data_IF_460940529528
#
_entry.id   IF_460940529528
#
_cell.length_a   1.000
_cell.length_b   1.000
_cell.length_c   1.000
_cell.angle_alpha   90.00
_cell.angle_beta   90.00
_cell.angle_gamma   90.00
#
_symmetry.space_group_name_H-M   'P 1'
#
loop_
_entity.id
_entity.type
_entity.pdbx_description
1 polymer ?
#
# COMPACT_ATOMS: atom_id res chain seq x y z
N UNK A 1 -3.70 10.67 14.04
CA UNK A 1 -2.59 9.91 14.21
C UNK A 1 -1.02 10.49 13.75
N UNK A 2 -0.13 10.65 14.22
CA UNK A 2 1.28 10.98 13.61
C UNK A 2 1.19 10.14 12.09
N UNK A 3 1.63 11.04 11.19
CA UNK A 3 1.59 10.36 9.77
C UNK A 3 2.84 9.16 10.08
N UNK A 4 2.72 8.29 9.49
CA UNK A 4 4.36 6.77 9.93
C UNK A 4 5.36 7.53 8.72
N UNK A 5 6.52 8.05 8.63
CA UNK A 5 7.25 8.51 8.14
C UNK A 5 7.76 7.51 6.49
N UNK A 6 7.64 8.01 5.38
CA UNK A 6 8.03 7.01 4.95
C UNK A 6 9.41 6.97 4.20
N UNK A 7 10.36 7.46 4.68
CA UNK A 7 11.57 7.67 5.09
C UNK A 7 12.18 7.95 6.67
N UNK A 8 12.63 6.87 7.76
CA UNK A 8 12.98 7.32 8.82
C UNK A 8 14.65 6.64 8.62
N UNK A 9 15.20 7.05 9.83
CA UNK A 9 16.63 6.83 10.38
C UNK A 9 16.21 5.76 11.48
N UNK A 10 16.64 4.67 11.71
CA UNK A 10 16.04 3.82 13.30
C UNK A 10 17.64 3.07 13.79
N UNK A 11 17.80 2.61 14.58
CA UNK A 11 18.74 2.50 15.69
C UNK A 11 18.61 0.89 15.39
N UNK A 12 17.78 0.18 15.96
CA UNK A 12 17.93 -1.66 16.07
C UNK A 12 17.53 -2.18 15.19
N UNK A 13 18.51 -3.08 14.42
CA UNK A 13 18.82 -3.48 13.15
C UNK A 13 18.47 -5.35 13.47
N UNK A 14 18.12 -5.57 14.73
CA UNK A 14 18.74 -7.11 15.40
C UNK A 14 17.74 -8.36 14.73
N UNK A 15 16.60 -8.06 14.01
CA UNK A 15 16.07 -8.86 12.85
C UNK A 15 15.92 -8.59 11.71
N UNK A 16 17.46 -7.77 11.37
CA UNK A 16 17.69 -7.83 9.78
C UNK A 16 18.27 -8.99 9.03
N UNK A 17 18.00 -9.31 8.06
CA UNK A 17 18.52 -10.77 7.48
C UNK A 17 20.48 -10.31 7.65
N UNK A 18 20.59 -9.24 6.81
CA UNK A 18 22.08 -8.92 6.90
C UNK A 18 22.93 -8.17 8.15
N UNK A 19 22.10 -8.12 9.13
CA UNK A 19 22.79 -8.06 10.70
C UNK A 19 23.80 -8.56 11.22
N UNK A 20 24.21 -9.62 10.90
CA UNK A 20 25.11 -10.62 11.13
C UNK A 20 26.64 -10.61 9.99
N UNK A 21 26.55 -9.98 8.75
CA UNK A 21 27.28 -10.44 7.61
C UNK A 21 28.34 -10.03 7.47
N UNK A 22 28.63 -8.62 8.41
CA UNK A 22 29.44 -7.62 8.32
C UNK A 22 30.34 -7.41 9.33
N UNK A 23 30.32 -8.21 10.70
CA UNK A 23 31.58 -8.35 11.54
C UNK A 23 32.67 -9.11 11.02
N UNK A 24 33.47 -8.04 10.95
CA UNK A 24 35.02 -8.42 10.28
C UNK A 24 35.86 -9.37 11.57
N UNK A 25 36.75 -10.12 11.19
CA UNK A 25 37.00 -11.10 12.31
C UNK A 25 37.20 -11.19 13.69
N UNK A 26 37.34 -9.83 14.05
CA UNK A 26 37.51 -9.61 15.69
C UNK A 26 36.18 -8.20 16.04
N UNK A 27 34.76 -8.91 15.29
CA UNK A 27 33.69 -7.50 15.53
C UNK A 27 33.70 -6.00 15.07
N UNK A 28 34.47 -5.56 14.29
CA UNK A 28 35.21 -4.08 13.56
C UNK A 28 34.33 -4.19 12.83
N UNK A 29 33.94 -2.85 12.75
CA UNK A 29 33.10 -2.40 11.34
C UNK A 29 33.78 -2.26 10.77
N UNK A 30 33.36 -2.13 8.94
CA UNK A 30 34.45 -1.72 8.04
C UNK A 30 34.06 -0.48 7.98
N UNK A 31 35.82 -0.35 7.57
CA UNK A 31 36.29 1.09 7.86
C UNK A 31 35.50 2.34 6.70
N UNK A 32 35.26 1.68 5.31
CA UNK A 32 34.58 2.27 4.56
C UNK A 32 33.37 2.85 4.69
N UNK A 33 32.46 1.97 5.55
CA UNK A 33 31.17 2.75 6.06
C UNK A 33 31.32 3.38 7.56
N UNK A 34 32.44 3.64 7.91
CA UNK A 34 32.31 4.39 9.58
C UNK A 34 33.03 5.67 9.45
N UNK A 35 34.36 5.78 8.07
CA UNK A 35 34.70 6.78 7.76
C UNK A 35 34.50 7.66 6.74
N UNK A 36 33.32 8.99 7.45
CA UNK A 36 32.70 9.51 6.26
C UNK A 36 33.32 10.16 5.24
N UNK A 37 34.62 10.01 5.16
CA UNK A 37 35.62 10.46 3.90
C UNK A 37 35.88 9.13 2.92
N UNK A 38 35.31 8.09 3.08
CA UNK A 38 35.19 7.30 2.30
C UNK A 38 34.22 7.41 1.15
N UNK A 39 34.62 6.71 -0.06
CA UNK A 39 33.76 7.23 -1.15
C UNK A 39 32.53 6.36 -1.12
N UNK A 40 32.30 5.16 -0.15
CA UNK A 40 31.47 4.17 -0.07
C UNK A 40 30.50 5.21 0.53
N UNK A 41 30.96 5.54 1.91
CA UNK A 41 30.00 5.92 3.06
C UNK A 41 29.59 7.58 2.08
N UNK A 42 29.92 8.24 1.44
CA UNK A 42 29.47 9.21 0.64
C UNK A 42 28.19 9.27 -0.36
N UNK A 43 28.93 7.92 -1.08
CA UNK A 43 27.75 7.24 -1.79
C UNK A 43 26.35 6.82 -1.49
N UNK A 44 26.85 6.24 -0.24
CA UNK A 44 25.51 5.63 0.47
C UNK A 44 24.48 7.26 0.87
N UNK A 45 25.07 7.82 1.17
CA UNK A 45 24.54 9.27 1.99
C UNK A 45 23.95 9.81 0.91
N UNK A 46 24.71 9.61 -0.40
CA UNK A 46 23.72 10.36 -1.55
C UNK A 46 22.46 9.37 -1.75
N UNK A 47 22.44 8.28 -1.82
CA UNK A 47 21.38 6.77 -2.16
C UNK A 47 20.21 7.52 -0.60
N UNK A 48 20.72 7.54 0.38
CA UNK A 48 19.73 8.31 1.40
C UNK A 48 18.76 9.29 1.34
N UNK A 49 19.45 10.41 0.37
CA UNK A 49 18.35 11.62 0.14
C UNK A 49 17.82 11.43 -1.38
N UNK A 50 18.34 10.51 -1.95
CA UNK A 50 17.73 10.06 -3.10
C UNK A 50 16.47 9.11 -2.37
N UNK A 51 16.52 8.36 -1.52
CA UNK A 51 15.32 8.05 -1.11
C UNK A 51 14.48 8.83 -0.31
N UNK A 52 14.96 9.62 0.82
CA UNK A 52 14.26 10.61 1.20
C UNK A 52 13.59 11.69 0.77
N UNK A 53 13.65 11.80 -0.71
CA UNK A 53 13.37 13.18 -1.91
C UNK A 53 12.19 12.64 -2.69
N UNK A 54 12.57 11.51 -3.69
CA UNK A 54 12.55 10.42 -4.55
C UNK A 54 11.24 9.53 -4.37
N UNK A 55 10.75 9.05 -2.94
CA UNK A 55 10.32 7.32 -2.90
C UNK A 55 8.50 7.84 -3.13
N UNK A 56 8.44 6.92 -4.03
CA UNK A 56 6.88 6.58 -4.49
C UNK A 56 5.89 6.00 -3.30
N UNK A 57 4.91 6.74 -3.65
CA UNK A 57 3.90 6.71 -2.58
C UNK A 57 3.84 5.49 -1.61
N UNK A 58 3.83 4.08 -2.44
CA UNK A 58 3.42 2.91 -2.09
C UNK A 58 4.81 2.39 -1.19
N UNK A 59 6.16 2.65 -1.39
CA UNK A 59 7.23 2.27 -0.33
C UNK A 59 7.44 3.17 0.66
N UNK A 60 8.26 2.39 1.15
CA UNK A 60 8.13 3.05 2.61
C UNK A 60 9.95 2.31 3.44
N UNK A 61 10.85 3.40 3.77
CA UNK A 61 11.88 2.65 3.83
C UNK A 61 12.76 2.85 5.50
N UNK A 62 13.35 2.24 5.73
CA UNK A 62 13.93 2.17 7.40
C UNK A 62 15.62 2.15 6.79
N UNK A 63 16.38 2.83 7.26
CA UNK A 63 17.99 3.09 7.43
C UNK A 63 18.52 3.02 9.01
N UNK A 64 19.47 2.77 8.67
CA UNK A 64 20.74 2.18 10.39
C UNK A 64 21.39 2.95 10.51
N UNK A 65 20.96 3.88 12.00
CA UNK A 65 21.94 4.69 12.35
C UNK A 65 23.86 4.26 12.51
N UNK A 66 23.13 2.75 13.14
CA UNK A 66 25.12 2.25 13.33
C UNK A 66 25.53 1.35 12.14
N UNK A 67 24.45 1.21 11.26
CA UNK A 67 25.04 0.18 10.26
C UNK A 67 24.58 1.04 8.54
N UNK A 68 25.28 1.99 7.97
CA UNK A 68 24.44 2.72 7.26
C UNK A 68 24.10 1.56 5.72
N UNK A 69 25.28 0.45 6.01
CA UNK A 69 24.79 -0.55 4.75
C UNK A 69 23.87 -0.87 4.57
N UNK A 70 22.77 -0.90 5.57
CA UNK A 70 21.82 -1.84 5.69
C UNK A 70 20.30 -0.66 5.31
N UNK A 71 19.59 -1.22 4.44
CA UNK A 71 18.56 -1.04 4.46
C UNK A 71 17.01 -1.65 4.52
N UNK A 72 15.88 -0.94 5.29
CA UNK A 72 15.02 -2.04 4.81
C UNK A 72 13.72 -1.58 4.50
N UNK A 73 13.18 -2.25 3.12
CA UNK A 73 12.03 -1.66 2.73
C UNK A 73 10.82 -2.34 2.41
N UNK A 74 9.52 -1.43 2.76
CA UNK A 74 8.34 -2.33 2.49
C UNK A 74 7.38 -1.58 0.93
N UNK A 75 7.09 -2.55 0.11
CA UNK A 75 6.63 -1.71 -0.58
C UNK A 75 4.63 -2.54 -0.35
N UNK A 76 3.61 -1.43 -0.55
CA UNK A 76 2.47 -1.59 -0.87
C UNK A 76 1.77 -2.34 -2.09
N UNK A 77 1.62 -3.37 -2.02
CA UNK A 77 1.07 -3.76 -3.08
C UNK A 77 -0.03 -2.98 -3.97
N UNK A 78 0.00 -2.88 -5.23
CA UNK A 78 -0.96 -1.70 -5.90
C UNK A 78 -2.19 -2.37 -6.33
N UNK A 79 -2.83 -1.11 -6.58
CA UNK A 79 -4.17 -1.94 -7.15
C UNK A 79 -4.05 -2.53 -8.78
N UNK A 80 -5.35 -3.43 -9.00
CA UNK A 80 -5.32 -4.09 -9.86
C UNK A 80 -4.29 -4.95 -10.34
N UNK A 81 -4.07 -5.29 -9.21
CA UNK A 81 -3.16 -6.74 -8.75
C UNK A 81 -2.97 -7.82 -8.10
N UNK A 82 -2.64 -8.93 -7.92
CA UNK A 82 -3.36 -9.66 -7.17
C UNK A 82 -1.95 -9.56 -5.71
N UNK A 83 -1.40 -8.52 -5.97
CA UNK A 83 -0.69 -7.94 -4.63
C UNK A 83 -1.26 -7.15 -3.35
N UNK A 84 -2.65 -6.49 -4.48
CA UNK A 84 -3.37 -5.31 -3.87
C UNK A 84 -3.44 -5.28 -2.51
N UNK A 85 -3.32 -4.28 -1.54
CA UNK A 85 -3.41 -4.62 -0.01
C UNK A 85 -2.08 -5.10 1.00
N UNK A 86 -1.68 -6.20 0.08
CA UNK A 86 -0.50 -7.25 0.35
C UNK A 86 0.86 -5.84 0.95
N UNK A 87 1.46 -6.23 1.71
CA UNK A 87 2.93 -5.62 2.35
C UNK A 87 3.82 -6.44 2.22
N UNK A 88 4.96 -6.49 0.89
CA UNK A 88 6.06 -6.98 0.64
C UNK A 88 7.31 -6.69 1.67
N UNK A 89 8.02 -6.98 2.01
CA UNK A 89 9.13 -6.79 2.51
C UNK A 89 10.30 -7.10 2.35
N UNK A 90 11.20 -6.34 2.36
CA UNK A 90 12.91 -6.46 1.66
C UNK A 90 13.92 -5.97 2.50
N UNK A 91 15.62 -6.34 2.59
CA UNK A 91 16.21 -6.53 3.25
C UNK A 91 17.18 -6.02 2.25
N UNK A 92 18.25 -5.18 2.30
CA UNK A 92 18.86 -5.13 1.59
C UNK A 92 20.11 -4.61 2.19
N UNK A 93 21.84 -5.08 1.72
CA UNK A 93 22.76 -4.82 2.32
C UNK A 93 23.67 -3.56 0.78
N UNK A 94 24.21 -3.08 1.24
CA UNK A 94 25.57 -2.25 0.47
C UNK A 94 27.07 -2.56 0.84
N UNK A 95 27.68 -3.62 -0.58
CA UNK A 95 28.76 -4.36 -0.21
C UNK A 95 29.92 -3.28 0.48
N UNK A 96 31.21 -3.83 0.55
CA UNK A 96 31.67 -3.00 0.74
C UNK A 96 32.89 -2.53 -0.43
N UNK A 97 32.55 -2.30 -1.77
CA UNK A 97 32.99 -1.92 -2.84
C UNK A 97 31.88 -1.26 -3.49
N UNK A 98 30.85 -1.13 -2.70
CA UNK A 98 29.69 0.04 -3.26
C UNK A 98 30.13 1.48 -4.05
N UNK A 99 29.64 1.86 -5.39
CA UNK A 99 28.92 1.56 -6.50
C UNK A 99 29.23 -0.16 -7.21
N UNK A 100 30.29 -0.24 -6.92
CA UNK A 100 30.99 -1.24 -8.21
C UNK A 100 30.35 -2.50 -8.16
N UNK A 101 29.68 -2.75 -7.11
CA UNK A 101 28.69 -3.95 -7.10
C UNK A 101 27.18 -3.44 -6.50
N UNK A 102 26.50 -3.57 -7.35
CA UNK A 102 24.98 -3.53 -6.57
C UNK A 102 24.41 -3.70 -5.32
N UNK A 103 23.70 -3.62 -4.41
CA UNK A 103 23.28 -4.35 -3.26
C UNK A 103 22.82 -5.30 -3.48
N UNK A 104 23.48 -6.20 -2.25
CA UNK A 104 22.47 -7.86 -1.54
C UNK A 104 20.98 -7.31 -1.44
N UNK A 105 20.18 -8.42 -2.06
CA UNK A 105 18.53 -8.13 -1.07
C UNK A 105 18.14 -9.24 -1.51
N UNK A 106 17.17 -9.48 0.00
CA UNK A 106 16.62 -10.13 0.52
C UNK A 106 15.17 -10.02 0.58
N UNK A 107 14.27 -11.09 0.20
CA UNK A 107 12.50 -10.82 0.40
C UNK A 107 12.50 -11.64 1.36
N UNK A 108 11.14 -10.96 2.29
CA UNK A 108 10.62 -11.65 3.42
C UNK A 108 9.66 -12.90 2.66
N UNK A 109 10.37 -13.92 2.49
CA UNK A 109 9.03 -14.69 1.55
C UNK A 109 8.35 -15.62 2.57
N UNK A 110 8.28 -15.44 3.66
CA UNK A 110 7.73 -16.67 4.59
C UNK A 110 7.45 -18.25 4.50
N UNK A 111 8.65 -18.26 3.43
CA UNK A 111 8.07 -19.94 3.07
C UNK A 111 7.13 -19.90 2.13
N UNK A 112 7.01 -18.64 1.27
CA UNK A 112 5.33 -18.65 0.38
C UNK A 112 6.24 -18.09 -1.33
N UNK A 113 5.86 -18.86 -1.99
CA UNK A 113 6.06 -18.80 -3.67
C UNK A 113 5.40 -17.71 -4.16
N UNK A 114 5.70 -16.38 -3.99
CA UNK A 114 4.21 -15.61 -4.55
C UNK A 114 4.48 -15.15 -6.04
N UNK A 115 5.92 -15.05 -6.49
CA UNK A 115 6.56 -14.50 -7.92
C UNK A 115 7.66 -15.33 -8.37
N UNK A 116 7.58 -15.73 -9.72
CA UNK A 116 8.93 -15.75 -10.17
C UNK A 116 9.93 -15.28 -10.19
N UNK A 117 9.72 -13.94 -9.41
CA UNK A 117 11.26 -13.21 -9.21
C UNK A 117 11.80 -13.16 -7.78
N UNK A 118 10.64 -13.65 -7.04
CA UNK A 118 10.74 -13.86 -5.57
C UNK A 118 10.68 -15.07 -4.75
N UNK A 119 11.85 -15.44 -5.01
CA UNK A 119 11.82 -16.79 -4.21
C UNK A 119 11.64 -17.31 -3.10
N UNK A 120 11.18 -18.19 -2.54
CA UNK A 120 10.72 -19.29 -1.38
C UNK A 120 11.73 -19.21 -0.42
N UNK A 121 12.79 -19.20 -0.58
CA UNK A 121 14.23 -18.83 0.32
C UNK A 121 14.76 -17.18 0.52
N UNK A 122 13.77 -16.62 -0.27
CA UNK A 122 13.98 -15.11 0.23
C UNK A 122 15.11 -14.27 -1.50
N UNK A 123 15.68 -15.40 -2.09
CA UNK A 123 16.30 -14.63 -3.30
C UNK A 123 15.42 -13.83 -4.06
N UNK A 124 16.16 -12.95 -4.63
CA UNK A 124 15.46 -11.37 -5.79
C UNK A 124 16.22 -11.75 -6.90
N UNK A 125 14.98 -11.72 -7.87
CA UNK A 125 16.08 -12.09 -9.32
C UNK A 125 15.90 -10.66 -10.03
N UNK A 126 16.51 -9.72 -10.36
CA UNK A 126 16.44 -8.74 -10.82
C UNK A 126 18.05 -8.74 -11.98
N UNK A 127 17.37 -8.11 -13.49
CA UNK A 127 18.87 -7.58 -13.91
C UNK A 127 19.68 -6.53 -13.36
N UNK A 128 19.01 -5.80 -12.62
CA UNK A 128 20.16 -4.49 -11.66
C UNK A 128 20.61 -5.23 -10.34
N UNK A 129 20.53 -6.62 -10.00
CA UNK A 129 20.96 -7.17 -8.94
C UNK A 129 21.79 -8.02 -9.71
N UNK A 130 22.09 -8.40 -10.71
CA UNK A 130 22.62 -9.68 -11.55
C UNK A 130 22.64 -10.96 -11.47
N UNK A 131 21.36 -10.91 -10.46
CA UNK A 131 20.61 -12.17 -10.44
C UNK A 131 19.58 -12.59 -10.97
N UNK A 132 19.09 -12.08 -11.94
CA UNK A 132 18.44 -12.60 -12.88
C UNK A 132 19.16 -13.14 -14.48
N UNK A 133 18.65 -13.99 -15.08
CA UNK A 133 19.85 -15.01 -15.45
C UNK A 133 19.23 -14.32 -17.63
N UNK A 134 18.19 -13.17 -17.55
CA UNK A 134 17.95 -12.67 -18.55
C UNK A 134 18.69 -11.88 -19.42
N UNK A 135 19.36 -12.61 -21.27
CA UNK A 135 20.09 -11.69 -22.05
C UNK A 135 20.04 -10.58 -22.09
N UNK A 136 18.80 -9.63 -21.94
CA UNK A 136 18.89 -8.39 -21.91
C UNK A 136 19.82 -6.87 -21.26
N UNK A 137 20.85 -7.12 -22.11
CA UNK A 137 22.01 -6.72 -21.29
C UNK A 137 21.81 -4.84 -20.60
N UNK A 138 20.44 -3.95 -21.61
CA UNK A 138 20.66 -2.75 -21.50
C UNK A 138 19.57 -2.50 -19.69
N UNK A 139 19.67 -3.44 -18.91
CA UNK A 139 19.39 -3.07 -17.46
C UNK A 139 20.39 -3.92 -16.42
N UNK A 140 21.56 -4.28 -16.78
CA UNK A 140 22.40 -4.59 -15.89
C UNK A 140 22.94 -2.94 -14.57
N UNK A 141 23.40 -3.56 -13.31
CA UNK A 141 23.89 -2.28 -12.74
C UNK A 141 25.47 -2.01 -13.36
N UNK A 142 24.91 0.34 -13.43
CA UNK A 142 26.08 1.10 -13.85
C UNK A 142 26.21 1.35 -12.40
N UNK A 143 27.69 1.25 -12.55
CA UNK A 143 28.18 1.92 -11.41
C UNK A 143 28.27 3.38 -11.13
N UNK A 144 27.72 4.17 -11.81
CA UNK A 144 28.55 5.30 -12.48
C UNK A 144 26.70 6.27 -12.51
N UNK A 145 25.58 5.62 -12.67
CA UNK A 145 24.18 5.92 -12.75
C UNK A 145 23.43 5.00 -11.84
N UNK A 146 23.68 3.51 -11.46
CA UNK A 146 22.56 2.76 -10.75
C UNK A 146 22.40 3.48 -9.55
N UNK A 147 21.02 3.51 -8.79
CA UNK A 147 20.95 3.85 -7.70
C UNK A 147 19.61 2.49 -7.08
N UNK A 148 19.80 3.10 -5.95
CA UNK A 148 19.25 1.52 -4.73
C UNK A 148 17.51 2.05 -5.61
N UNK A 149 16.71 3.61 -5.59
CA UNK A 149 15.58 3.52 -6.31
C UNK A 149 15.03 3.14 -7.26
N UNK A 150 16.08 2.85 -8.18
CA UNK A 150 15.75 2.29 -9.13
C UNK A 150 15.59 0.58 -9.28
N UNK A 151 16.28 0.25 -8.15
CA UNK A 151 15.84 -1.45 -7.98
C UNK A 151 14.35 -1.55 -7.33
N UNK A 152 14.23 -0.28 -6.32
CA UNK A 152 12.95 -0.45 -5.65
C UNK A 152 11.75 -0.16 -7.07
N UNK A 153 11.74 0.60 -7.02
CA UNK A 153 10.99 1.08 -8.75
C UNK A 153 10.85 -0.46 -9.52
N UNK A 154 12.26 -1.19 -9.98
CA UNK A 154 11.96 -2.76 -10.45
C UNK A 154 11.51 -3.44 -9.99
N UNK A 155 11.42 -3.51 -8.44
CA UNK A 155 10.45 -4.43 -7.78
C UNK A 155 9.44 -4.05 -7.47
N UNK A 156 8.63 -2.85 -7.75
CA UNK A 156 6.84 -2.75 -7.78
C UNK A 156 6.45 -2.99 -9.46
N UNK A 157 7.40 -2.96 -10.81
CA UNK A 157 7.36 -3.64 -11.72
C UNK A 157 6.99 -5.47 -11.62
N UNK A 158 7.83 -5.82 -10.79
CA UNK A 158 8.10 -7.70 -10.50
C UNK A 158 6.28 -7.68 -9.77
N UNK A 159 6.17 -6.66 -9.01
CA UNK A 159 4.49 -6.52 -8.74
C UNK A 159 3.61 -6.61 -9.21
N UNK A 160 3.33 -6.53 -10.07
CA UNK A 160 2.39 -6.51 -11.59
C UNK A 160 1.10 -7.10 -11.39
N UNK A 161 0.54 -6.62 -12.53
CA UNK A 161 -1.30 -7.05 -12.90
C UNK A 161 -1.02 -8.92 -13.11
N UNK A 162 -0.01 -9.10 -14.01
CA UNK A 162 0.13 -10.46 -14.52
C UNK A 162 1.35 -10.85 -14.27
N UNK A 163 1.60 -11.65 -12.99
CA UNK A 163 2.89 -11.79 -12.70
C UNK A 163 3.23 -13.37 -13.05
N UNK A 164 2.20 -13.75 -13.84
CA UNK A 164 2.60 -15.37 -14.32
C UNK A 164 3.87 -14.97 -15.48
N UNK A 165 3.68 -13.86 -16.19
CA UNK A 165 4.36 -13.87 -17.29
C UNK A 165 6.11 -13.04 -16.87
N UNK A 166 5.81 -12.97 -15.55
CA UNK A 166 7.09 -12.47 -14.71
C UNK A 166 8.49 -13.93 -15.16
N UNK A 167 7.59 -15.31 -15.05
CA UNK A 167 8.91 -16.22 -15.18
C UNK A 167 9.74 -15.99 -16.63
N UNK A 168 11.05 -15.84 -16.40
CA UNK A 168 12.03 -15.67 -17.63
C UNK A 168 11.58 -17.53 -18.86
N UNK A 169 11.08 -18.19 -18.34
CA UNK A 169 11.36 -19.17 -19.44
C UNK A 169 10.32 -19.54 -19.94
N UNK A 170 9.26 -18.43 -19.93
CA UNK A 170 7.59 -18.41 -19.99
C UNK A 170 7.71 -17.86 -22.16
N UNK A 171 8.68 -16.68 -22.28
CA UNK A 171 9.08 -16.09 -22.85
C UNK A 171 9.49 -17.36 -24.70
N UNK A 172 10.40 -18.42 -24.12
CA UNK A 172 10.55 -19.09 -25.03
C UNK A 172 9.44 -19.97 -25.83
N UNK A 173 8.10 -20.44 -25.04
CA UNK A 173 7.31 -21.10 -25.30
C UNK A 173 6.45 -19.98 -26.30
N UNK A 174 6.84 -18.62 -26.49
CA UNK A 174 6.14 -17.71 -26.60
C UNK A 174 4.17 -17.94 -26.64
N UNK A 175 3.96 -18.46 -25.37
CA UNK A 175 2.91 -18.84 -24.93
C UNK A 175 2.09 -17.54 -23.96
N UNK A 176 1.08 -17.07 -24.82
CA UNK A 176 0.44 -16.07 -24.37
C UNK A 176 -1.05 -16.74 -23.85
N UNK A 177 -0.80 -17.29 -22.57
CA UNK A 177 -1.81 -17.90 -22.12
C UNK A 177 -2.46 -16.43 -20.85
N UNK A 178 -3.74 -16.36 -20.84
CA UNK A 178 -4.53 -15.49 -20.19
C UNK A 178 -5.30 -16.16 -19.33
N UNK A 179 -5.47 -17.58 -18.94
CA UNK A 179 -6.37 -18.38 -18.71
C UNK A 179 -4.97 -18.62 -17.55
N UNK A 180 -3.72 -19.01 -17.85
CA UNK A 180 -3.17 -19.40 -16.84
C UNK A 180 -2.40 -18.45 -15.95
N UNK A 181 -2.51 -16.96 -16.64
CA UNK A 181 -2.43 -15.88 -15.92
C UNK A 181 -3.04 -15.82 -14.93
N UNK A 182 -4.42 -15.73 -14.99
CA UNK A 182 -6.06 -15.75 -14.23
C UNK A 182 -5.49 -16.84 -13.19
N UNK A 183 -5.37 -17.83 -13.35
CA UNK A 183 -5.17 -18.75 -12.26
C UNK A 183 -4.41 -18.59 -11.57
N UNK A 184 -3.10 -18.21 -11.88
CA UNK A 184 -1.62 -17.82 -11.47
C UNK A 184 -2.33 -16.59 -10.03
N UNK A 185 -2.64 -15.45 -11.15
CA UNK A 185 -3.29 -14.17 -10.45
C UNK A 185 -4.60 -14.79 -8.94
N UNK A 186 -5.11 -16.04 -9.05
CA UNK A 186 -5.84 -16.59 -7.71
C UNK A 186 -4.95 -17.40 -6.60
N UNK A 187 -3.81 -17.62 -7.28
CA UNK A 187 -3.19 -18.30 -6.34
C UNK A 187 -2.05 -17.20 -5.81
N UNK A 188 -1.63 -16.46 -6.39
CA UNK A 188 -0.44 -14.99 -5.85
C UNK A 188 -1.81 -14.55 -4.67
N UNK A 189 -3.06 -14.25 -4.89
CA UNK A 189 -3.85 -13.04 -4.15
C UNK A 189 -4.56 -14.09 -2.58
N UNK A 190 -4.03 -15.23 -2.71
CA UNK A 190 -4.44 -16.64 -1.52
C UNK A 190 -3.15 -16.18 -0.98
N UNK A 191 -1.84 -16.37 -1.35
CA UNK A 191 -0.67 -16.51 -1.20
C UNK A 191 -0.13 -14.83 -0.23
N UNK A 192 -0.73 -13.76 -1.37
CA UNK A 192 -0.62 -12.69 -0.12
C UNK A 192 -1.20 -12.77 0.96
N UNK A 193 -2.66 -12.92 0.81
CA UNK A 193 -3.85 -12.87 2.24
C UNK A 193 -3.09 -13.67 3.31
N UNK A 194 -1.90 -14.71 3.04
CA UNK A 194 -1.18 -15.61 3.72
C UNK A 194 -0.05 -14.94 4.31
N UNK A 195 0.29 -13.87 3.40
CA UNK A 195 1.68 -13.41 4.04
C UNK A 195 0.80 -12.01 4.90
N UNK A 196 -0.04 -11.57 5.01
CA UNK A 196 -0.69 -10.53 6.08
C UNK A 196 -0.84 -11.13 7.42
N UNK A 197 -1.43 -12.71 7.03
CA UNK A 197 -1.50 -13.18 8.33
C UNK A 197 0.30 -13.19 9.37
N UNK A 198 0.69 -13.45 8.50
CA UNK A 198 2.40 -13.78 8.79
C UNK A 198 2.64 -12.62 9.48
N UNK A 199 2.42 -11.44 8.83
CA UNK A 199 2.86 -9.98 9.53
C UNK A 199 2.15 -9.52 10.28
N UNK A 200 0.47 -9.58 10.81
CA UNK A 200 -0.33 -9.28 11.74
C UNK A 200 0.67 -10.07 12.67
N UNK A 201 0.98 -11.32 12.81
CA UNK A 201 1.42 -12.11 13.92
C UNK A 201 2.85 -11.76 13.89
N UNK A 202 3.58 -11.67 13.31
CA UNK A 202 5.21 -11.02 13.58
C UNK A 202 5.76 -10.25 12.67
N UNK A 203 5.28 -8.90 12.88
CA UNK A 203 5.76 -7.72 11.95
C UNK A 203 7.32 -7.17 12.23
N UNK A 204 7.90 -7.01 10.99
CA UNK A 204 9.22 -6.54 11.07
C UNK A 204 9.59 -5.46 11.93
N UNK A 205 10.65 -5.49 12.71
CA UNK A 205 11.32 -4.16 13.33
C UNK A 205 11.24 -3.42 12.66
N UNK A 206 10.23 -2.02 13.79
CA UNK A 206 10.73 -0.59 13.07
C UNK A 206 9.34 -0.07 11.78
N UNK A 207 8.45 -1.43 12.40
CA UNK A 207 7.57 -1.20 10.95
C UNK A 207 6.11 -1.71 11.63
N UNK A 208 6.42 -2.30 12.91
CA UNK A 208 4.94 -2.84 13.95
C UNK A 208 3.85 -1.97 13.74
N UNK A 209 3.56 -0.57 14.20
CA UNK A 209 2.51 0.36 13.77
C UNK A 209 2.37 0.84 12.44
N UNK A 210 3.25 0.76 11.11
CA UNK A 210 2.68 0.79 10.07
C UNK A 210 2.07 -0.44 9.49
N UNK A 211 2.59 -1.70 9.96
CA UNK A 211 1.29 -3.11 9.87
C UNK A 211 0.35 -2.75 10.20
N UNK A 212 0.09 -2.81 11.58
CA UNK A 212 -1.08 -2.86 12.49
C UNK A 212 -1.92 -1.59 11.81
N UNK A 213 -1.57 -0.36 11.37
CA UNK A 213 -2.08 0.95 11.20
C UNK A 213 -3.02 0.50 9.45
N UNK A 214 -2.01 -0.14 8.79
CA UNK A 214 -2.58 -0.64 7.58
C UNK A 214 -3.72 -1.20 7.38
N UNK A 215 -3.05 -2.27 8.28
CA UNK A 215 -4.43 -3.88 7.89
C UNK A 215 -5.74 -2.96 8.77
N UNK A 216 -6.13 -2.39 9.25
CA UNK A 216 -6.51 -1.53 10.40
C UNK A 216 -7.56 -0.95 9.28
N UNK A 217 -6.83 0.32 8.79
CA UNK A 217 -7.65 0.76 7.69
C UNK A 217 -8.17 0.12 6.42
N UNK A 218 -7.39 -1.02 5.84
CA UNK A 218 -7.64 -1.39 4.76
C UNK A 218 -8.10 -2.87 5.20
N UNK A 219 -8.75 -3.36 6.40
CA UNK A 219 -9.52 -4.72 6.81
C UNK A 219 -10.95 -4.55 6.08
N UNK A 220 -11.51 -3.66 5.76
CA UNK A 220 -13.08 -3.40 5.17
C UNK A 220 -13.13 -4.00 3.99
N UNK A 221 -12.25 -2.97 3.25
CA UNK A 221 -11.29 -3.30 1.83
C UNK A 221 -11.36 -4.66 1.26
N UNK A 222 -10.15 -5.25 2.36
CA UNK A 222 -9.87 -6.49 2.13
C UNK A 222 -10.79 -7.86 1.88
N UNK A 223 -11.47 -7.90 3.19
CA UNK A 223 -12.57 -8.52 3.45
C UNK A 223 -13.80 -8.94 2.22
N UNK A 224 -13.93 -7.92 2.02
CA UNK A 224 -14.98 -7.60 0.97
C UNK A 224 -14.20 -8.00 -0.32
N UNK A 225 -13.12 -7.66 -0.74
CA UNK A 225 -12.20 -8.40 -1.92
C UNK A 225 -12.44 -9.66 -1.84
N UNK A 226 -12.17 -10.59 -0.97
CA UNK A 226 -11.58 -11.97 -0.52
C UNK A 226 -13.43 -12.29 -0.78
N UNK A 227 -14.61 -11.97 -0.32
CA UNK A 227 -15.37 -12.56 -0.74
C UNK A 227 -16.37 -12.32 -2.29
N UNK A 228 -15.91 -11.12 -2.81
CA UNK A 228 -16.14 -10.87 -4.33
C UNK A 228 -15.48 -11.90 -5.30
N UNK A 229 -14.35 -12.00 -4.87
CA UNK A 229 -13.33 -13.25 -5.32
C UNK A 229 -13.81 -14.66 -5.14
N UNK A 230 -14.17 -15.22 -4.13
CA UNK A 230 -14.56 -16.08 -3.61
C UNK A 230 -16.10 -16.57 -4.39
N UNK A 231 -16.87 -15.53 -4.46
CA UNK A 231 -18.16 -15.89 -5.09
C UNK A 231 -18.10 -15.53 -6.42
N UNK A 232 -16.90 -15.04 -7.03
CA UNK A 232 -16.73 -14.72 -8.41
C UNK A 232 -17.65 -13.60 -9.42
N UNK A 233 -17.84 -12.73 -8.23
CA UNK A 233 -18.41 -11.78 -8.51
C UNK A 233 -17.14 -10.74 -8.87
N UNK A 234 -16.19 -10.66 -8.87
CA UNK A 234 -15.21 -9.91 -9.56
C UNK A 234 -14.27 -11.06 -9.66
N UNK A 235 -12.76 -10.47 -10.44
CA UNK A 235 -11.64 -11.43 -10.54
C UNK A 235 -10.88 -10.95 -9.83
N UNK A 236 -9.79 -11.40 -9.69
CA UNK A 236 -8.56 -11.02 -8.92
C UNK A 236 -8.06 -9.87 -8.93
N UNK A 237 -7.37 -8.75 -8.07
CA UNK A 237 -7.05 -7.26 -8.87
C UNK A 237 -7.89 -5.94 -9.16
N UNK A 238 -9.11 -6.71 -9.72
CA UNK A 238 -9.98 -5.45 -9.95
C UNK A 238 -11.62 -5.66 -9.09
N UNK A 239 -11.02 -5.43 -7.88
CA UNK A 239 -12.56 -5.23 -6.89
C UNK A 239 -12.84 -3.65 -6.86
N UNK A 240 -14.27 -3.48 -6.53
CA UNK A 240 -14.75 -1.94 -7.27
C UNK A 240 -14.31 -1.23 -8.56
N UNK A 241 -14.16 -1.76 -9.61
CA UNK A 241 -14.18 -2.04 -10.99
C UNK A 241 -16.06 -1.95 -11.49
N UNK A 242 -17.03 -0.39 -11.69
CA UNK A 242 -17.85 -0.70 -12.14
C UNK A 242 -18.44 -2.37 -12.86
N UNK A 243 -19.43 -2.92 -12.02
CA UNK A 243 -20.05 -3.77 -13.74
C UNK A 243 -19.87 -5.05 -13.99
N UNK A 244 -18.36 -4.66 -14.54
CA UNK A 244 -18.07 -6.33 -15.50
C UNK A 244 -18.62 -7.43 -15.06
N UNK A 245 -19.10 -7.97 -14.98
CA UNK A 245 -19.79 -9.45 -14.75
C UNK A 245 -19.00 -10.21 -15.53
N UNK A 246 -17.57 -10.46 -15.31
CA UNK A 246 -16.98 -11.05 -15.96
C UNK A 246 -17.63 -12.72 -15.78
N UNK A 247 -18.10 -13.32 -15.28
CA UNK A 247 -18.52 -14.61 -14.80
C UNK A 247 -16.90 -15.80 -15.04
N UNK A 248 -16.00 -15.19 -14.73
CA UNK A 248 -14.40 -15.68 -13.86
C UNK A 248 -15.32 -16.93 -13.54
N UNK A 249 -15.42 -17.96 -14.22
CA UNK A 249 -15.37 -19.53 -13.27
C UNK A 249 -14.67 -19.48 -12.10
N UNK A 250 -14.77 -19.27 -10.94
CA UNK A 250 -14.45 -19.47 -9.84
C UNK A 250 -13.38 -20.98 -10.04
N UNK A 251 -12.56 -20.88 -10.09
CA UNK A 251 -11.87 -22.07 -9.90
C UNK A 251 -12.10 -22.91 -8.85
N UNK A 252 -12.81 -23.49 -8.40
CA UNK A 252 -12.92 -25.02 -7.61
C UNK A 252 -12.19 -24.96 -6.69
N UNK A 253 -11.23 -24.88 -6.69
CA UNK A 253 -9.44 -25.15 -5.91
C UNK A 253 -9.49 -23.86 -5.14
N UNK A 254 -9.20 -22.88 -5.90
CA UNK A 254 -9.10 -21.49 -5.08
C UNK A 254 -10.21 -21.23 -4.17
N UNK A 255 -11.29 -21.24 -4.78
CA UNK A 255 -12.57 -20.70 -3.83
C UNK A 255 -12.54 -21.79 -2.36
N UNK A 256 -12.10 -23.17 -2.62
CA UNK A 256 -11.90 -24.11 -1.55
C UNK A 256 -11.07 -23.36 -0.30
N UNK A 257 -9.62 -23.36 -0.91
CA UNK A 257 -8.67 -22.84 -0.58
C UNK A 257 -8.81 -21.17 0.19
N UNK A 258 -9.30 -20.88 -0.38
CA UNK A 258 -9.69 -19.37 -0.08
C UNK A 258 -10.80 -19.32 1.35
N UNK A 259 -12.07 -19.86 1.28
CA UNK A 259 -13.14 -19.99 2.21
C UNK A 259 -12.46 -20.74 3.55
N UNK A 260 -10.89 -21.90 3.14
CA UNK A 260 -10.70 -22.14 4.54
C UNK A 260 -9.69 -21.27 4.77
N UNK A 261 -9.18 -20.10 4.16
CA UNK A 261 -8.07 -19.31 4.71
C UNK A 261 -8.80 -18.01 5.18
N UNK A 262 -9.96 -17.92 4.86
CA UNK A 262 -10.75 -16.20 4.87
C UNK A 262 -10.97 -16.34 6.54
N UNK A 263 -11.57 -17.42 7.43
CA UNK A 263 -11.96 -17.23 8.35
C UNK A 263 -10.46 -16.90 9.84
N UNK A 264 -9.52 -17.34 9.16
CA UNK A 264 -8.31 -16.87 9.71
C UNK A 264 -8.12 -15.57 9.41
N UNK A 265 -8.25 -15.03 8.46
CA UNK A 265 -7.41 -13.58 7.92
C UNK A 265 -8.74 -12.94 8.38
N UNK A 266 -9.95 -13.25 8.33
CA UNK A 266 -10.97 -12.17 9.52
C UNK A 266 -10.69 -12.28 10.57
N UNK A 267 -10.69 -13.34 11.50
CA UNK A 267 -10.26 -12.73 12.49
C UNK A 267 -9.32 -12.24 13.17
N UNK A 268 -8.22 -12.45 12.45
CA UNK A 268 -6.64 -11.39 12.78
C UNK A 268 -6.74 -9.86 12.25
N UNK A 269 -7.87 -9.78 11.36
CA UNK A 269 -7.77 -8.34 10.56
C UNK A 269 -9.01 -7.33 11.71
N UNK A 270 -9.91 -8.50 11.98
CA UNK A 270 -10.58 -7.99 13.39
C UNK A 270 -9.68 -7.80 14.56
N UNK A 271 -9.38 -8.31 14.98
CA UNK A 271 -8.21 -8.62 15.97
C UNK A 271 -7.68 -7.30 16.14
N UNK A 272 -6.58 -7.46 15.01
CA UNK A 272 -6.45 -6.28 14.97
C UNK A 272 -6.58 -4.89 15.10
N UNK A 273 -7.53 -4.36 14.28
CA UNK A 273 -8.61 -3.61 14.52
C UNK A 273 -9.31 -2.70 15.55
N UNK A 274 -9.09 -3.87 16.42
CA UNK A 274 -9.95 -3.71 17.82
C UNK A 274 -8.91 -3.37 18.94
N UNK A 275 -7.54 -3.91 18.69
CA UNK A 275 -6.30 -3.32 19.62
C UNK A 275 -6.07 -2.31 18.99
N UNK A 276 -6.05 -1.84 17.26
CA UNK A 276 -5.99 -0.25 17.56
C UNK A 276 -6.81 0.71 17.36
N UNK A 277 -7.89 0.29 18.08
CA UNK A 277 -9.52 1.36 18.14
C UNK A 277 -9.08 1.82 19.66
N UNK A 278 -8.94 0.40 20.76
CA UNK A 278 -8.52 0.39 21.89
C UNK A 278 -7.48 1.49 22.63
N UNK A 279 -6.83 1.62 21.38
CA UNK A 279 -5.44 2.25 21.61
C UNK A 279 -5.49 3.69 20.90
N UNK A 280 -6.39 4.03 20.19
CA UNK A 280 -6.68 5.42 20.01
C UNK A 280 -7.10 6.50 20.85
N UNK A 281 -7.26 7.85 20.61
CA UNK A 281 -7.88 8.68 21.15
C UNK A 281 -9.44 8.59 21.11
N UNK A 282 -9.93 9.52 22.20
CA UNK A 282 -11.81 9.22 21.52
C UNK A 282 -11.91 9.48 20.29
N UNK A 283 -11.45 10.64 19.51
CA UNK A 283 -11.75 10.76 18.49
C UNK A 283 -11.74 10.38 16.95
N UNK A 284 -10.35 9.88 17.45
CA UNK A 284 -9.41 8.97 16.53
C UNK A 284 -9.96 7.77 16.36
N UNK A 285 -10.71 7.32 17.70
CA UNK A 285 -11.54 5.86 17.60
C UNK A 285 -12.77 5.47 16.89
N UNK A 286 -13.36 7.12 16.88
CA UNK A 286 -14.60 7.12 16.18
C UNK A 286 -14.34 7.33 14.56
N UNK A 287 -13.45 7.72 14.36
CA UNK A 287 -12.94 7.32 12.83
C UNK A 287 -12.74 6.49 11.92
N UNK A 288 -11.69 6.20 13.44
CA UNK A 288 -11.34 4.43 12.81
C UNK A 288 -12.71 3.22 12.80
N UNK A 289 -13.40 3.71 13.95
CA UNK A 289 -14.93 2.91 13.87
C UNK A 289 -15.81 3.63 13.04
N UNK A 290 -15.86 4.34 12.09
CA UNK A 290 -16.69 4.77 10.99
C UNK A 290 -15.72 3.98 9.72
N UNK A 291 -14.83 3.94 9.70
CA UNK A 291 -13.69 3.14 8.32
C UNK A 291 -14.01 1.63 8.92
N UNK A 292 -14.17 0.78 10.29
CA UNK A 292 -14.26 -0.35 10.50
C UNK A 292 -15.81 -0.84 10.62
N UNK A 293 -16.76 0.00 10.92
CA UNK A 293 -18.11 -0.25 10.37
C UNK A 293 -18.84 -0.73 9.50
N UNK A 294 -18.07 -0.23 8.43
CA UNK A 294 -18.59 -1.08 6.78
C UNK A 294 -17.91 -2.74 6.74
N UNK A 295 -17.39 -3.11 7.86
CA UNK A 295 -17.08 -5.06 7.79
C UNK A 295 -18.54 -5.15 8.62
N UNK A 296 -19.33 -4.64 9.32
CA UNK A 296 -20.53 -5.45 10.05
C UNK A 296 -21.78 -5.63 9.67
N UNK A 297 -22.05 -4.47 8.01
CA UNK A 297 -23.39 -4.64 7.02
C UNK A 297 -23.20 -5.84 5.88
N UNK A 298 -22.48 -6.66 6.04
CA UNK A 298 -22.49 -7.93 4.99
C UNK A 298 -23.09 -9.12 5.29
N UNK A 299 -24.14 -8.61 6.62
CA UNK A 299 -24.96 -9.97 6.96
C UNK A 299 -26.04 -9.47 7.40
N UNK A 300 -26.94 -9.21 6.58
CA UNK A 300 -28.75 -9.10 6.57
C UNK A 300 -29.30 -8.40 5.76
N UNK A 301 -29.43 -8.69 4.07
CA UNK A 301 -30.50 -8.77 3.46
C UNK A 301 -30.79 -9.83 2.80
N UNK A 302 -31.35 -10.42 2.80
CA UNK A 302 -32.62 -11.26 2.34
C UNK A 302 -33.65 -11.70 3.33
N UNK A 303 -35.08 -10.48 3.72
CA UNK A 303 -35.81 -10.13 3.87
C UNK A 303 -36.39 -8.81 3.60
N UNK A 304 -37.36 -8.89 2.33
CA UNK A 304 -38.61 -7.62 2.11
C UNK A 304 -39.43 -7.40 3.43
N UNK A 305 -39.70 -6.25 3.69
CA UNK A 305 -40.02 -5.98 4.61
C UNK A 305 -39.76 -5.06 5.75
N UNK A 306 -39.03 -3.56 5.12
CA UNK A 306 -38.77 -3.01 6.36
C UNK A 306 -38.09 -1.19 6.11
N UNK A 307 -39.55 -0.28 5.93
CA UNK A 307 -39.19 0.93 5.75
C UNK A 307 -38.04 1.45 6.22
N UNK A 308 -37.02 2.51 5.76
CA UNK A 308 -36.51 2.59 6.76
C UNK A 308 -37.07 4.23 7.18
N UNK A 309 -36.80 3.97 8.84
CA UNK A 309 -37.14 5.05 9.26
C UNK A 309 -36.06 6.35 9.81
N UNK A 310 -36.53 7.27 8.65
CA UNK A 310 -35.76 8.45 8.93
C UNK A 310 -34.39 8.65 9.83
N UNK A 311 -33.34 8.24 9.32
CA UNK A 311 -31.90 9.51 9.49
C UNK A 311 -32.66 10.62 8.80
N UNK A 312 -32.51 11.86 9.30
CA UNK A 312 -32.48 12.92 9.26
C UNK A 312 -31.39 13.42 8.53
N UNK A 313 -31.40 14.04 6.84
CA UNK A 313 -30.14 14.86 6.40
C UNK A 313 -29.66 15.81 6.78
N UNK A 314 -30.29 16.60 8.22
CA UNK A 314 -29.57 17.73 8.82
C UNK A 314 -28.43 16.92 9.64
N UNK A 315 -28.41 15.46 9.95
CA UNK A 315 -27.61 14.71 10.95
C UNK A 315 -25.98 14.88 10.07
N UNK A 316 -26.55 14.51 8.76
CA UNK A 316 -25.35 14.14 7.80
C UNK A 316 -24.56 15.73 8.05
N UNK A 317 -25.49 16.58 7.19
CA UNK A 317 -24.77 17.40 7.25
C UNK A 317 -24.06 18.56 8.02
N UNK A 318 -24.39 18.30 9.53
CA UNK A 318 -23.67 18.34 10.28
C UNK A 318 -22.75 17.71 10.61
N UNK A 319 -22.23 16.84 10.85
CA UNK A 319 -21.27 16.09 10.87
C UNK A 319 -20.42 16.56 9.50
N UNK A 320 -20.72 16.49 8.19
CA UNK A 320 -19.47 17.40 7.20
C UNK A 320 -19.18 18.37 7.14
N UNK A 321 -19.93 19.58 8.26
CA UNK A 321 -19.70 20.79 8.33
C UNK A 321 -18.48 20.68 10.00
N UNK A 322 -19.14 19.83 10.56
CA UNK A 322 -17.90 20.32 11.65
C UNK A 322 -16.41 19.61 10.73
N UNK A 323 -16.49 18.48 10.00
CA UNK A 323 -15.36 18.07 9.62
C UNK A 323 -14.66 19.28 9.02
N UNK A 324 -15.37 20.31 7.89
CA UNK A 324 -14.64 21.55 7.21
C UNK A 324 -14.46 22.66 8.26
N UNK A 325 -14.78 22.66 9.52
CA UNK A 325 -14.44 23.39 10.59
C UNK A 325 -13.24 23.04 11.31
N UNK A 326 -12.48 22.20 11.07
CA UNK A 326 -10.95 21.43 11.95
C UNK A 326 -10.13 21.26 10.86
N UNK A 327 -10.18 21.73 9.21
CA UNK A 327 -9.16 21.81 8.50
C UNK A 327 -8.91 22.61 8.00
N UNK A 328 -9.80 23.88 8.12
CA UNK A 328 -9.48 24.97 7.51
C UNK A 328 -9.54 26.30 8.69
N UNK A 329 -9.25 27.59 9.05
CA UNK A 329 -9.53 28.59 10.18
C UNK A 329 -10.01 29.50 9.56
N UNK A 330 -10.28 29.30 7.39
CA UNK A 330 -10.98 30.47 7.37
C UNK A 330 -11.80 30.53 6.71
N UNK A 331 -13.15 29.90 7.29
CA UNK A 331 -14.56 29.86 6.36
C UNK A 331 -15.46 30.23 7.88
N UNK A 332 -15.94 31.37 8.37
CA UNK A 332 -16.99 31.77 8.92
C UNK A 332 -18.31 31.94 7.76
N UNK A 333 -18.95 31.23 7.70
CA UNK A 333 -20.25 31.38 7.30
C UNK A 333 -21.32 30.66 8.03
N UNK A 334 -22.55 31.05 8.51
CA UNK A 334 -23.54 30.63 9.16
C UNK A 334 -25.02 30.24 8.80
N UNK A 335 -24.88 29.17 8.87
CA UNK A 335 -26.00 28.39 8.44
C UNK A 335 -27.23 28.95 9.35
N UNK A 336 -28.42 29.44 8.93
CA UNK A 336 -29.71 29.61 9.74
C UNK A 336 -31.14 29.07 8.82
N UNK A 337 -31.98 28.14 9.83
CA UNK A 337 -32.98 27.83 9.06
C UNK A 337 -33.95 28.60 8.00
N UNK A 338 -34.07 28.08 7.08
CA UNK A 338 -34.35 28.66 5.77
C UNK A 338 -36.66 29.03 6.14
N UNK A 339 -36.91 29.88 6.37
CA UNK A 339 -38.48 30.21 6.38
C UNK A 339 -38.05 30.77 5.13
N UNK A 340 -39.79 30.07 4.53
CA UNK A 340 -40.19 30.66 3.06
C UNK A 340 -40.49 31.93 3.02
N UNK A 341 -39.90 32.97 1.69
CA UNK A 341 -39.67 33.78 1.24
C UNK A 341 -39.16 35.18 2.16
N UNK A 342 -37.87 35.15 1.25
CA UNK A 342 -36.97 36.13 0.88
C UNK A 342 -35.61 35.76 0.45
N UNK A 343 -35.48 36.94 -1.06
CA UNK A 343 -34.27 36.08 -1.89
C UNK A 343 -33.07 35.85 -1.31
N UNK A 344 -32.13 35.31 -2.17
CA UNK A 344 -30.27 34.77 -2.03
C UNK A 344 -29.37 36.12 -2.47
N UNK A 345 -28.56 36.40 -1.39
CA UNK A 345 -27.46 37.06 -2.06
C UNK A 345 -26.27 36.14 -2.26
N UNK A 346 -25.88 36.63 -3.44
CA UNK A 346 -24.25 36.32 -3.67
C UNK A 346 -23.37 37.30 -3.28
N UNK A 347 -22.40 36.67 -2.59
CA UNK A 347 -20.91 37.66 -2.56
C UNK A 347 -19.85 36.77 -3.45
N UNK A 348 -19.01 37.39 -4.26
CA UNK A 348 -17.58 37.24 -4.94
C UNK A 348 -16.88 38.32 -4.05
N UNK A 349 -15.47 38.10 -3.59
CA UNK A 349 -15.29 39.47 -2.97
C UNK A 349 -14.67 40.54 -4.38
N UNK A 350 -14.82 42.38 -3.51
CA UNK A 350 -14.83 43.56 -4.21
C UNK A 350 -15.69 44.09 -4.67
N UNK A 351 -16.12 45.19 -3.75
CA UNK A 351 -16.81 46.44 -4.26
C UNK A 351 -18.51 46.51 -4.37
N UNK A 352 -18.63 47.28 -3.12
CA UNK A 352 -20.49 47.51 -3.47
C UNK A 352 -20.90 48.60 -4.60
N UNK A 353 -21.93 48.54 -5.12
CA UNK A 353 -23.13 49.17 -5.22
C UNK A 353 -24.47 48.67 -5.50
N UNK A 354 -25.57 49.26 -5.02
CA UNK A 354 -27.01 48.77 -5.16
C UNK A 354 -27.44 49.24 -5.82
N UNK A 355 -28.52 48.77 -6.97
CA UNK A 355 -29.43 49.37 -7.58
C UNK A 355 -30.85 48.25 -7.27
N UNK A 356 -31.83 48.59 -7.19
CA UNK A 356 -33.56 47.98 -7.20
C UNK A 356 -33.56 47.42 -7.97
N UNK A 357 -34.59 45.96 -7.61
CA UNK A 357 -35.19 45.45 -8.42
C UNK A 357 -35.94 45.67 -10.42
N UNK A 358 -35.89 44.17 -10.20
CA UNK A 358 -36.71 43.92 -11.85
C UNK A 358 -35.59 44.10 -12.71
N UNK A 359 -35.03 43.03 -13.29
CA UNK A 359 -35.17 42.83 -14.53
C UNK A 359 -34.59 41.58 -15.11
N UNK A 360 -35.53 40.66 -15.51
CA UNK A 360 -35.01 39.32 -15.50
C UNK A 360 -33.98 39.07 -16.94
N UNK A 361 -33.63 37.43 -17.14
CA UNK A 361 -33.45 36.68 -17.79
C UNK A 361 -33.05 37.76 -19.82
N UNK A 362 -31.59 37.53 -19.46
CA UNK A 362 -31.01 36.99 -21.07
C UNK A 362 -29.20 37.07 -20.65
N UNK A 363 -28.75 36.42 -21.53
CA UNK A 363 -27.34 36.32 -21.56
C UNK A 363 -26.45 35.20 -21.06
N UNK A 364 -27.07 34.02 -21.07
CA UNK A 364 -25.93 32.83 -21.01
C UNK A 364 -25.99 32.19 -22.00
N UNK A 365 -25.37 33.10 -23.11
CA UNK A 365 -24.77 32.54 -24.66
C UNK A 365 -23.66 33.09 -24.98
N UNK A 366 -22.16 32.12 -24.30
CA UNK A 366 -20.93 32.37 -25.11
C UNK A 366 -19.98 32.50 -23.84
N UNK A 367 -19.34 31.44 -23.14
CA UNK A 367 -18.19 31.57 -23.11
C UNK A 367 -17.77 29.99 -23.05
#
# INVERSE_FOLDING_TARGET
>A
MKQFKQFDIVSDNSDHYFAKSNFTIFGKKKACFTNENSRVHKKIMQEWEILKNNLPESIYVRVYEERIDLLRVVIVGDARTPYHDGLFFFDFAFPSNYPKSPPEAYYHAHGLDLNPNLSVNGMVHLNLLHTLKRKNEEKLWNPSSSTILQVLSSLQLVLNEKPYYNDPFLDIFNSFNEEASKYYNNIVFLLSCKTMLCLLRKPPRNFEDFVYEHFCCRASFILQACNAYIEGCARVGYYNNDGSHSSSSTIEEFEALMCKLYPDLKAALTKNAASIIESASPIEAVFIKFAADGLDQSHTTNNEDLRPSNLDVTEYLCIFGLVLFLISPIFLLIFMPHDKNTGCLFWLSRGMRMFPGDYCYEQLKNI
#
